data_IF_857775260995
#
_entry.id   IF_857775260995
#
_cell.length_a   1.000
_cell.length_b   1.000
_cell.length_c   1.000
_cell.angle_alpha   90.00
_cell.angle_beta   90.00
_cell.angle_gamma   90.00
#
_symmetry.space_group_name_H-M   'P 1'
#
loop_
_entity.id
_entity.type
_entity.pdbx_description
1 polymer ?
#
# COMPACT_ATOMS: atom_id res chain seq x y z
N UNK A 1 10.20 5.56 62.14
CA UNK A 1 8.61 5.01 61.87
C UNK A 1 8.48 5.37 60.22
N UNK A 2 8.38 4.63 59.05
CA UNK A 2 8.15 3.95 58.26
C UNK A 2 6.87 4.11 58.28
N UNK A 3 6.03 4.94 56.86
CA UNK A 3 5.87 3.79 56.29
C UNK A 3 5.68 4.10 54.63
N UNK A 4 5.91 3.19 53.60
CA UNK A 4 6.77 3.27 52.24
C UNK A 4 5.72 2.93 51.49
N UNK A 5 5.45 4.47 50.57
CA UNK A 5 4.45 3.59 49.07
C UNK A 5 5.69 3.91 47.74
N UNK A 6 5.46 2.73 47.42
CA UNK A 6 5.87 2.36 45.81
C UNK A 6 4.99 2.46 45.50
N UNK A 7 4.97 3.27 43.64
CA UNK A 7 3.90 3.15 43.14
C UNK A 7 4.86 2.94 41.93
N UNK A 8 4.50 1.35 41.71
CA UNK A 8 4.82 1.09 40.34
C UNK A 8 3.81 0.93 39.24
N UNK A 9 4.26 1.94 38.33
CA UNK A 9 3.37 2.05 37.22
C UNK A 9 4.31 1.59 35.60
N UNK A 10 4.12 0.45 35.45
CA UNK A 10 4.13 -0.40 34.44
C UNK A 10 3.02 0.35 33.11
N UNK A 11 3.56 1.20 32.46
CA UNK A 11 2.76 1.09 31.66
C UNK A 11 3.86 0.49 30.21
N UNK A 12 3.42 -0.58 29.51
CA UNK A 12 3.79 -1.30 28.80
C UNK A 12 4.58 -0.51 27.21
N UNK A 13 5.62 -0.91 27.21
CA UNK A 13 6.25 -0.45 25.63
C UNK A 13 5.21 -1.28 25.03
N UNK A 14 4.11 -0.65 24.19
CA UNK A 14 3.50 -0.71 23.00
C UNK A 14 4.74 -1.19 21.60
N UNK A 15 5.14 -2.57 21.82
CA UNK A 15 6.06 -3.30 20.73
C UNK A 15 4.60 -3.38 19.32
N UNK A 16 5.06 -2.78 18.62
CA UNK A 16 4.46 -2.80 17.28
C UNK A 16 4.18 -4.11 16.91
N UNK A 17 3.89 -5.09 16.95
CA UNK A 17 3.36 -6.46 16.33
C UNK A 17 3.59 -6.53 14.94
N UNK A 18 4.96 -6.77 14.62
CA UNK A 18 5.54 -7.29 12.99
C UNK A 18 4.07 -8.15 12.91
N UNK A 19 3.05 -7.35 11.84
CA UNK A 19 2.49 -8.14 11.16
C UNK A 19 2.93 -9.18 10.30
N UNK A 20 3.84 -10.16 10.66
CA UNK A 20 4.48 -10.98 9.85
C UNK A 20 3.12 -12.17 9.21
N UNK A 21 2.35 -11.45 7.95
CA UNK A 21 0.95 -11.88 7.55
C UNK A 21 1.74 -12.81 6.03
N UNK A 22 2.09 -13.93 6.40
CA UNK A 22 2.43 -15.17 5.14
C UNK A 22 3.09 -13.89 4.30
N UNK A 23 4.45 -13.68 3.89
CA UNK A 23 4.57 -12.71 2.91
C UNK A 23 6.18 -13.46 2.24
N UNK A 24 6.06 -14.86 2.05
CA UNK A 24 6.56 -15.04 1.35
C UNK A 24 5.91 -15.79 -0.08
N UNK A 25 6.73 -15.92 -1.18
CA UNK A 25 6.54 -16.03 -2.79
C UNK A 25 6.55 -17.87 -2.45
N UNK A 26 4.95 -18.29 -1.73
CA UNK A 26 4.87 -19.37 -2.13
C UNK A 26 4.70 -20.08 -3.03
N UNK A 27 5.44 -21.42 -3.08
CA UNK A 27 5.71 -21.90 -4.69
C UNK A 27 3.58 -22.91 -4.62
N UNK A 28 3.31 -22.86 -5.88
CA UNK A 28 1.80 -23.12 -6.12
C UNK A 28 2.87 -24.94 -6.25
N UNK A 29 2.46 -25.70 -5.25
CA UNK A 29 3.17 -27.07 -5.51
C UNK A 29 3.82 -27.57 -4.66
N UNK A 30 3.35 -28.44 -3.83
CA UNK A 30 4.34 -29.36 -3.25
C UNK A 30 5.10 -30.75 -3.89
N UNK A 31 6.47 -30.18 -4.34
CA UNK A 31 7.20 -30.86 -5.34
C UNK A 31 8.63 -30.50 -5.45
N UNK A 32 9.45 -30.97 -4.99
CA UNK A 32 10.81 -30.67 -5.41
C UNK A 32 11.29 -31.25 -6.81
N UNK A 33 10.34 -30.56 -8.12
CA UNK A 33 10.32 -30.13 -9.33
C UNK A 33 11.49 -29.24 -10.07
N UNK A 34 12.92 -29.53 -10.11
CA UNK A 34 13.73 -28.33 -11.06
C UNK A 34 13.22 -28.60 -12.01
N UNK A 35 11.99 -27.35 -11.97
CA UNK A 35 11.22 -26.94 -13.19
C UNK A 35 12.93 -25.98 -14.01
N UNK A 36 13.09 -26.18 -14.97
CA UNK A 36 14.52 -25.34 -16.16
C UNK A 36 14.16 -24.13 -16.07
N UNK A 37 15.13 -23.25 -15.91
CA UNK A 37 15.19 -21.55 -15.72
C UNK A 37 14.97 -21.31 -17.28
N UNK A 38 14.97 -20.05 -17.49
CA UNK A 38 14.88 -19.44 -18.35
C UNK A 38 16.57 -18.77 -18.33
N UNK A 39 16.96 -18.95 -20.15
CA UNK A 39 18.39 -18.89 -20.05
C UNK A 39 18.36 -16.90 -20.17
N UNK A 40 17.78 -16.24 -19.81
CA UNK A 40 17.88 -15.43 -19.45
C UNK A 40 16.81 -15.21 -17.97
N UNK A 41 17.46 -14.40 -16.78
CA UNK A 41 17.13 -14.10 -15.92
C UNK A 41 16.06 -13.21 -15.69
N UNK A 42 14.73 -13.27 -14.96
CA UNK A 42 13.54 -12.60 -14.83
C UNK A 42 12.86 -11.99 -13.87
N UNK A 43 12.42 -11.53 -13.52
CA UNK A 43 11.30 -10.86 -12.38
C UNK A 43 10.34 -9.70 -12.56
N UNK A 44 8.98 -10.37 -12.74
CA UNK A 44 8.06 -9.84 -12.92
C UNK A 44 6.87 -9.61 -11.91
N UNK A 45 6.26 -8.97 -11.71
CA UNK A 45 4.87 -8.60 -10.82
C UNK A 45 3.72 -8.13 -11.91
N UNK A 46 2.60 -8.79 -11.75
CA UNK A 46 1.69 -8.13 -12.25
C UNK A 46 0.27 -8.33 -11.26
N UNK A 47 -0.78 -6.96 -11.49
CA UNK A 47 -1.01 -6.90 -10.63
C UNK A 47 -2.88 -7.72 -11.42
N UNK A 48 -3.56 -7.69 -10.52
CA UNK A 48 -4.96 -8.22 -10.46
C UNK A 48 -5.66 -7.56 -11.34
N UNK A 49 -6.42 -7.72 -13.14
CA UNK A 49 -7.07 -6.71 -14.09
C UNK A 49 -8.30 -6.01 -13.65
N UNK A 50 -8.55 -6.15 -12.51
CA UNK A 50 -9.57 -5.13 -11.70
C UNK A 50 -8.47 -4.24 -11.09
N UNK A 51 -8.43 -2.67 -11.20
CA UNK A 51 -8.10 -1.54 -10.54
C UNK A 51 -7.90 -1.93 -8.79
N UNK A 52 -6.91 -1.80 -8.24
CA UNK A 52 -7.07 -1.70 -6.64
C UNK A 52 -8.33 -0.76 -6.69
N UNK A 53 -9.17 -0.68 -5.59
CA UNK A 53 -10.22 -0.13 -5.07
C UNK A 53 -9.75 0.25 -3.77
N UNK A 54 -9.79 1.32 -3.31
CA UNK A 54 -9.37 2.14 -2.07
C UNK A 54 -10.63 2.81 -1.80
N UNK A 55 -11.57 2.83 -0.71
CA UNK A 55 -12.57 3.74 -0.33
C UNK A 55 -11.98 4.45 1.05
N UNK A 56 -11.86 5.90 0.86
CA UNK A 56 -11.65 6.32 2.15
C UNK A 56 -12.60 7.96 2.57
N UNK A 57 -13.01 7.46 3.65
CA UNK A 57 -14.01 8.79 4.39
C UNK A 57 -13.30 9.55 4.95
N UNK A 58 -13.47 10.89 4.96
CA UNK A 58 -12.96 12.41 5.52
C UNK A 58 -13.79 13.53 5.88
N UNK A 59 -13.50 14.12 6.86
CA UNK A 59 -14.23 14.98 7.13
C UNK A 59 -13.64 15.76 8.08
N UNK A 60 -14.00 17.65 8.00
CA UNK A 60 -13.55 18.11 8.96
C UNK A 60 -13.37 18.18 10.57
N UNK A 61 -12.54 18.24 11.50
CA UNK A 61 -12.16 17.73 12.78
C UNK A 61 -12.87 18.72 13.54
N UNK A 62 -13.87 18.10 14.11
CA UNK A 62 -15.22 18.77 15.28
C UNK A 62 -14.51 19.81 15.60
N UNK A 63 -15.47 20.90 16.11
CA UNK A 63 -15.36 21.85 16.50
C UNK A 63 -14.64 23.49 16.34
N UNK A 64 -14.62 23.14 14.78
CA UNK A 64 -14.10 24.23 13.93
C UNK A 64 -14.90 25.45 13.76
N UNK A 65 -15.70 26.20 14.59
CA UNK A 65 -16.78 27.25 13.84
C UNK A 65 -15.82 28.54 12.99
N UNK A 66 -16.28 29.06 11.79
CA UNK A 66 -16.20 29.62 11.39
C UNK A 66 -16.21 29.72 9.70
N UNK A 67 -15.42 30.13 8.65
CA UNK A 67 -15.17 29.59 7.21
C UNK A 67 -14.84 29.01 7.21
N UNK A 68 -15.33 27.68 6.74
CA UNK A 68 -14.90 26.57 6.12
C UNK A 68 -13.46 26.39 5.09
N UNK A 69 -13.30 27.67 4.67
CA UNK A 69 -11.86 27.63 4.07
C UNK A 69 -10.55 27.56 4.97
N UNK A 70 -10.91 27.53 6.39
CA UNK A 70 -9.95 27.33 7.49
C UNK A 70 -10.01 25.82 8.10
N UNK A 71 -10.67 25.18 7.59
CA UNK A 71 -10.90 23.86 8.58
C UNK A 71 -9.82 22.82 8.70
N UNK A 72 -9.37 21.99 9.55
CA UNK A 72 -8.52 20.93 9.43
C UNK A 72 -9.14 19.76 8.91
N UNK A 73 -8.48 18.64 8.19
CA UNK A 73 -9.50 17.63 7.70
C UNK A 73 -8.70 16.63 8.28
N UNK A 74 -9.34 14.92 8.50
CA UNK A 74 -8.64 14.10 8.83
C UNK A 74 -9.37 12.99 8.15
N UNK A 75 -8.80 12.17 7.86
CA UNK A 75 -9.28 10.51 7.14
C UNK A 75 -9.88 10.06 8.33
N UNK A 76 -11.34 9.62 8.77
CA UNK A 76 -12.09 8.68 9.67
C UNK A 76 -12.09 7.49 9.42
N UNK A 77 -12.15 7.16 7.74
CA UNK A 77 -12.02 5.51 7.62
C UNK A 77 -11.22 5.39 6.38
N UNK A 78 -10.41 4.34 5.83
CA UNK A 78 -10.14 2.83 6.63
C UNK A 78 -9.28 3.87 8.05
N UNK A 79 -9.03 3.51 9.03
CA UNK A 79 -8.57 4.05 10.20
C UNK A 79 -7.04 2.92 10.49
N UNK A 80 -6.37 2.93 11.38
CA UNK A 80 -4.75 2.42 11.49
C UNK A 80 -4.79 1.41 10.75
N UNK A 81 -4.53 -0.21 11.28
CA UNK A 81 -4.03 -1.33 10.41
C UNK A 81 -5.18 -1.41 9.35
N UNK A 82 -6.22 -1.47 9.42
CA UNK A 82 -6.92 -1.33 8.08
C UNK A 82 -6.78 -0.47 7.17
N UNK A 83 -6.24 0.18 7.32
CA UNK A 83 -5.42 1.84 6.33
C UNK A 83 -4.38 0.78 5.06
N UNK A 84 -3.13 0.26 6.08
CA UNK A 84 -2.31 -0.45 5.24
C UNK A 84 -2.95 -1.46 5.03
N UNK A 85 -3.93 -2.51 5.45
CA UNK A 85 -4.62 -3.35 4.39
C UNK A 85 -5.20 -3.03 3.30
N UNK A 86 -6.18 -2.00 3.57
CA UNK A 86 -6.54 -1.43 2.21
C UNK A 86 -5.49 -1.02 0.68
N UNK A 87 -4.51 -0.56 1.14
CA UNK A 87 -3.25 -0.20 0.24
C UNK A 87 -2.95 -1.24 0.03
N UNK A 88 -2.77 -2.38 0.32
CA UNK A 88 -1.95 -3.81 -0.11
C UNK A 88 -2.59 -4.00 -1.61
N UNK A 89 -1.71 -4.47 -2.06
CA UNK A 89 -2.28 -5.33 -3.68
C UNK A 89 -1.79 -6.67 -3.54
N UNK A 90 -2.30 -7.55 -3.61
CA UNK A 90 -2.45 -9.12 -4.14
C UNK A 90 -1.21 -9.23 -5.27
N UNK A 91 0.04 -8.95 -5.66
CA UNK A 91 0.71 -9.44 -6.73
C UNK A 91 0.56 -10.78 -7.60
N UNK A 92 0.26 -11.15 -8.48
CA UNK A 92 1.33 -11.96 -9.28
C UNK A 92 2.37 -12.46 -9.44
N UNK A 93 3.14 -12.86 -8.55
CA UNK A 93 5.29 -12.85 -9.14
C UNK A 93 5.10 -13.88 -9.71
N UNK A 94 6.32 -13.57 -10.64
CA UNK A 94 6.88 -15.05 -10.73
C UNK A 94 8.55 -13.89 -11.27
N UNK A 95 9.45 -15.65 -11.18
CA UNK A 95 10.55 -14.82 -11.35
C UNK A 95 11.43 -16.60 -11.93
N UNK A 96 12.33 -16.50 -12.49
CA UNK A 96 13.04 -17.16 -13.05
C UNK A 96 14.47 -17.05 -13.52
N UNK A 97 15.62 -17.81 -13.03
CA UNK A 97 17.12 -17.92 -13.77
C UNK A 97 18.00 -19.56 -13.95
N UNK A 98 18.46 -19.04 -15.54
CA UNK A 98 19.07 -20.75 -15.40
C UNK A 98 19.91 -21.44 -14.79
N UNK A 99 20.53 -20.44 -13.37
CA UNK A 99 21.46 -21.47 -12.41
C UNK A 99 21.22 -21.20 -11.24
N UNK A 100 19.60 -20.83 -10.98
CA UNK A 100 19.04 -20.88 -9.44
C UNK A 100 19.46 -18.90 -9.26
N UNK A 101 18.00 -19.14 -8.62
CA UNK A 101 17.96 -16.94 -7.84
C UNK A 101 18.06 -17.37 -6.76
N UNK A 102 19.26 -16.16 -6.77
CA UNK A 102 19.78 -16.09 -5.57
C UNK A 102 18.94 -14.97 -4.37
N UNK A 103 18.28 -13.94 -5.16
CA UNK A 103 17.48 -12.94 -3.99
C UNK A 103 16.09 -12.37 -5.10
N UNK A 104 15.51 -12.04 -4.42
CA UNK A 104 14.22 -10.84 -4.97
C UNK A 104 14.20 -9.63 -3.81
N UNK A 105 13.74 -8.75 -4.70
CA UNK A 105 13.73 -7.12 -3.95
C UNK A 105 12.57 -6.78 -4.44
N UNK A 106 11.80 -6.40 -3.37
CA UNK A 106 10.58 -5.14 -3.85
C UNK A 106 11.05 -4.14 -3.01
N UNK A 107 11.01 -2.85 -3.46
CA UNK A 107 10.57 -1.75 -2.73
C UNK A 107 9.76 -1.05 -3.48
N UNK A 108 9.51 0.35 -2.57
CA UNK A 108 8.25 1.31 -2.85
C UNK A 108 7.50 1.54 -1.85
N UNK A 109 6.23 2.11 -1.63
CA UNK A 109 5.44 2.78 -0.27
C UNK A 109 5.88 1.82 0.80
N UNK A 110 5.50 0.52 0.79
CA UNK A 110 5.33 -0.49 1.74
C UNK A 110 6.68 -0.77 2.79
N UNK A 111 7.76 0.15 1.89
CA UNK A 111 9.55 -0.31 2.76
C UNK A 111 9.78 -0.99 1.61
N UNK A 112 10.80 -1.79 1.67
CA UNK A 112 11.74 -3.05 1.15
C UNK A 112 11.46 -4.49 1.82
N UNK A 113 11.18 -5.35 0.98
CA UNK A 113 10.98 -6.74 1.22
C UNK A 113 12.04 -7.26 0.27
N UNK A 114 12.90 -8.28 0.69
CA UNK A 114 13.65 -9.48 0.23
C UNK A 114 13.52 -10.62 0.68
N UNK A 115 13.28 -11.59 -0.60
CA UNK A 115 13.27 -12.41 -0.51
C UNK A 115 14.42 -13.59 -0.78
N UNK A 116 15.53 -14.33 -0.19
CA UNK A 116 16.54 -14.29 -0.06
C UNK A 116 16.26 -16.49 -0.34
N UNK A 117 17.24 -16.89 -2.01
CA UNK A 117 16.54 -18.11 -2.03
C UNK A 117 18.11 -19.03 -2.14
N UNK A 118 19.18 -18.35 -2.32
CA UNK A 118 20.40 -19.24 -2.30
C UNK A 118 20.73 -20.10 -3.38
N UNK A 119 19.97 -19.66 -4.11
CA UNK A 119 20.12 -20.76 -5.71
C UNK A 119 19.63 -21.67 -5.93
N UNK A 120 18.58 -22.44 -4.53
CA UNK A 120 18.08 -23.49 -4.79
C UNK A 120 16.56 -24.01 -5.77
N UNK A 121 16.09 -22.38 -6.04
CA UNK A 121 15.49 -22.97 -7.24
C UNK A 121 15.71 -21.86 -8.86
N UNK A 122 15.34 -22.45 -9.55
CA UNK A 122 15.58 -21.87 -10.99
C UNK A 122 14.17 -21.36 -11.80
N UNK A 123 13.21 -21.75 -10.59
CA UNK A 123 11.52 -20.63 -11.04
C UNK A 123 11.15 -20.50 -9.37
N UNK A 124 10.15 -19.28 -9.74
CA UNK A 124 9.39 -19.34 -8.88
C UNK A 124 8.11 -18.72 -9.29
N UNK A 125 6.55 -19.32 -9.20
CA UNK A 125 5.53 -18.51 -9.14
C UNK A 125 4.65 -18.85 -8.18
N UNK A 126 4.07 -17.28 -7.82
CA UNK A 126 3.05 -17.09 -6.47
C UNK A 126 2.38 -15.97 -6.60
N UNK A 127 2.37 -15.59 -5.53
CA UNK A 127 1.87 -14.12 -4.87
C UNK A 127 2.41 -13.42 -3.66
N UNK A 128 2.42 -11.85 -4.40
CA UNK A 128 2.89 -11.41 -2.92
C UNK A 128 1.90 -10.47 -2.46
N UNK A 129 1.73 -9.90 -1.44
CA UNK A 129 1.38 -8.90 -0.54
C UNK A 129 2.16 -7.66 -0.33
N UNK A 130 1.49 -6.53 -0.86
CA UNK A 130 2.80 -5.43 -0.89
C UNK A 130 1.76 -4.22 -0.52
N UNK A 131 2.07 -3.56 0.19
CA UNK A 131 1.60 -2.12 0.63
C UNK A 131 2.15 -1.34 -0.55
N UNK A 132 1.51 -1.07 -1.42
CA UNK A 132 1.45 -0.38 -2.80
C UNK A 132 1.24 1.06 -3.16
N UNK A 133 0.56 1.66 -2.08
CA UNK A 133 0.33 3.29 -2.60
C UNK A 133 1.01 4.07 -1.36
N UNK A 134 1.63 5.51 -1.40
CA UNK A 134 1.50 6.36 -0.20
C UNK A 134 0.34 6.52 0.48
N UNK A 135 0.42 6.16 1.72
CA UNK A 135 -0.58 7.03 2.55
C UNK A 135 -1.08 8.30 3.02
N UNK A 136 0.35 9.45 2.79
CA UNK A 136 -0.07 10.76 3.02
C UNK A 136 -0.40 11.18 1.22
N UNK A 137 0.02 10.62 0.00
CA UNK A 137 -0.38 10.52 -1.32
C UNK A 137 -2.06 10.83 -1.62
N UNK A 138 -2.51 9.36 -0.94
CA UNK A 138 -3.74 9.14 -0.85
C UNK A 138 -4.44 10.01 0.08
N UNK A 139 -3.86 10.58 1.18
CA UNK A 139 -4.64 11.30 2.18
C UNK A 139 -5.04 12.68 1.75
N UNK A 140 -3.90 13.19 0.93
CA UNK A 140 -3.85 14.50 0.17
C UNK A 140 -4.70 14.22 -0.62
N UNK A 141 -4.92 13.59 -1.54
CA UNK A 141 -5.90 13.29 -2.37
C UNK A 141 -7.86 13.43 -2.09
N UNK A 142 -7.85 12.83 -0.88
CA UNK A 142 -9.05 12.73 -0.59
C UNK A 142 -9.58 14.14 0.17
N UNK A 143 -8.66 14.26 1.03
CA UNK A 143 -8.36 15.77 2.33
C UNK A 143 -8.59 16.66 1.34
N UNK A 144 -7.73 16.99 -0.06
CA UNK A 144 -7.60 18.15 -0.74
C UNK A 144 -9.37 18.52 -1.76
N UNK A 145 -9.91 17.16 -2.19
CA UNK A 145 -11.44 17.47 -2.68
C UNK A 145 -12.14 17.89 -1.60
N UNK A 146 -11.82 17.01 -0.44
CA UNK A 146 -13.30 17.22 0.73
C UNK A 146 -13.13 18.93 1.32
N UNK A 147 -11.85 19.15 1.24
CA UNK A 147 -11.61 20.99 1.25
C UNK A 147 -12.46 21.66 0.33
N UNK A 148 -12.20 21.15 -1.54
CA UNK A 148 -12.56 21.87 -2.20
C UNK A 148 -14.07 21.43 -2.12
N UNK A 149 -14.87 20.61 -1.76
CA UNK A 149 -15.83 20.42 -2.05
C UNK A 149 -16.92 20.93 -0.97
N UNK A 150 -16.41 20.90 0.45
CA UNK A 150 -16.72 22.27 1.95
C UNK A 150 -16.96 23.42 1.12
N UNK A 151 -16.15 23.51 0.74
CA UNK A 151 -16.00 25.80 0.17
C UNK A 151 -17.05 25.76 -0.79
N UNK A 152 -17.48 25.13 -1.91
CA UNK A 152 -18.48 25.00 -2.91
C UNK A 152 -19.91 24.87 -2.25
N UNK A 153 -20.39 23.94 -1.13
CA UNK A 153 -21.45 23.44 -0.87
C UNK A 153 -22.00 24.85 0.40
N UNK A 154 -20.33 25.58 1.27
CA UNK A 154 -21.23 26.18 2.02
C UNK A 154 -20.91 27.88 1.44
N UNK A 155 -20.95 27.85 0.10
CA UNK A 155 -20.74 29.57 -0.45
C UNK A 155 -22.27 29.24 -1.37
N UNK A 156 -22.62 27.91 -2.37
CA UNK A 156 -23.85 28.24 -2.71
C UNK A 156 -24.81 27.11 -2.22
N UNK A 157 -25.65 27.62 -1.16
CA UNK A 157 -26.75 27.00 -0.48
C UNK A 157 -27.86 26.29 -1.28
N UNK A 158 -28.30 27.08 -2.77
CA UNK A 158 -29.73 27.10 -3.19
C UNK A 158 -29.15 26.23 -4.47
N UNK A 159 -27.96 25.85 -4.85
CA UNK A 159 -27.81 25.09 -6.30
C UNK A 159 -27.58 23.25 -6.44
N UNK A 160 -28.58 23.06 -5.23
CA UNK A 160 -28.15 21.31 -5.24
C UNK A 160 -27.00 20.81 -3.87
N UNK A 161 -27.50 19.80 -3.67
CA UNK A 161 -26.55 19.28 -2.37
C UNK A 161 -25.13 18.93 -2.99
N UNK A 162 -24.81 18.90 -1.53
CA UNK A 162 -23.24 18.12 -1.85
C UNK A 162 -22.80 17.20 -2.43
N UNK A 163 -21.92 16.96 -3.19
CA UNK A 163 -21.15 15.58 -3.74
C UNK A 163 -20.21 15.34 -2.26
N UNK A 164 -20.87 14.06 -2.23
CA UNK A 164 -20.51 13.19 -0.54
C UNK A 164 -19.18 12.28 -1.29
N UNK A 165 -19.55 11.64 -2.42
CA UNK A 165 -18.60 10.78 -2.72
C UNK A 165 -17.94 10.94 -4.10
N UNK A 166 -16.87 11.17 -4.48
CA UNK A 166 -16.16 11.17 -5.68
C UNK A 166 -15.41 10.25 -5.69
N UNK A 167 -15.33 9.42 -7.42
CA UNK A 167 -14.66 8.22 -7.79
C UNK A 167 -13.14 9.21 -8.34
N UNK A 168 -12.07 8.60 -8.12
CA UNK A 168 -10.81 9.08 -9.16
C UNK A 168 -10.57 7.71 -9.73
N UNK A 169 -11.08 7.48 -10.92
CA UNK A 169 -10.21 6.44 -11.95
C UNK A 169 -9.11 7.33 -12.73
N UNK A 170 -7.82 6.89 -12.66
CA UNK A 170 -6.59 7.50 -12.97
C UNK A 170 -5.90 6.34 -14.29
N UNK A 171 -7.37 5.92 -14.79
CA UNK A 171 -7.19 5.67 -16.51
C UNK A 171 -6.24 4.99 -16.81
N UNK A 172 -5.37 3.90 -16.23
CA UNK A 172 -4.20 3.24 -16.25
C UNK A 172 -2.75 3.66 -16.58
N UNK A 173 -2.63 5.51 -15.83
CA UNK A 173 -1.90 6.44 -16.08
C UNK A 173 -1.46 7.31 -15.29
N UNK A 174 -2.57 7.67 -14.53
CA UNK A 174 -2.37 8.59 -13.70
C UNK A 174 -1.44 7.84 -12.22
N UNK A 175 -0.58 8.59 -12.43
CA UNK A 175 0.23 7.48 -10.29
C UNK A 175 -0.82 8.65 -9.54
N UNK A 176 -1.19 8.06 -8.36
CA UNK A 176 -1.80 9.23 -7.27
C UNK A 176 -0.47 10.01 -6.82
N UNK A 177 -1.16 11.08 -7.44
CA UNK A 177 0.02 12.39 -7.42
C UNK A 177 0.81 12.33 -5.94
N UNK A 178 2.24 12.28 -5.92
CA UNK A 178 2.83 12.27 -5.02
C UNK A 178 3.37 10.30 -4.53
N UNK A 179 2.57 9.55 -5.19
CA UNK A 179 3.18 7.90 -4.74
C UNK A 179 4.22 7.53 -5.50
N UNK A 180 5.56 6.61 -4.72
CA UNK A 180 6.32 6.30 -5.67
C UNK A 180 5.92 5.07 -5.95
N UNK A 181 6.60 4.49 -7.36
CA UNK A 181 6.77 3.73 -7.38
C UNK A 181 6.69 2.32 -7.04
N UNK A 182 6.62 0.99 -7.65
CA UNK A 182 7.25 -0.36 -6.82
C UNK A 182 8.22 -0.65 -7.77
N UNK A 183 9.28 -0.62 -7.16
CA UNK A 183 10.63 -0.98 -7.87
C UNK A 183 10.49 -2.96 -7.61
N UNK A 184 11.27 -3.61 -8.69
CA UNK A 184 11.41 -4.85 -8.42
C UNK A 184 12.74 -5.52 -9.15
N UNK A 185 13.76 -6.04 -8.44
CA UNK A 185 14.89 -6.51 -8.40
C UNK A 185 14.90 -7.67 -7.94
N UNK A 186 16.34 -8.40 -8.85
CA UNK A 186 16.70 -9.43 -8.40
C UNK A 186 18.33 -9.82 -8.62
N UNK A 187 18.72 -11.24 -7.93
CA UNK A 187 19.51 -11.23 -8.96
C UNK A 187 19.93 -13.10 -8.67
N UNK A 188 20.71 -13.49 -9.97
CA UNK A 188 20.66 -15.35 -10.19
C UNK A 188 22.08 -16.01 -9.53
N UNK A 189 22.35 -16.55 -9.50
CA UNK A 189 23.57 -16.96 -8.82
C UNK A 189 24.39 -16.88 -10.53
N UNK A 190 24.40 -16.68 -11.00
CA UNK A 190 25.15 -16.27 -12.23
C UNK A 190 25.17 -14.29 -12.64
N UNK A 191 24.71 -14.00 -12.09
CA UNK A 191 24.14 -12.74 -12.46
C UNK A 191 23.30 -11.97 -12.08
N UNK A 192 22.88 -10.04 -11.76
CA UNK A 192 21.83 -9.83 -11.78
C UNK A 192 20.93 -9.84 -12.62
N UNK A 193 19.29 -10.19 -12.12
CA UNK A 193 18.38 -9.89 -13.08
C UNK A 193 17.85 -8.42 -13.46
N UNK A 194 17.19 -7.96 -14.40
CA UNK A 194 16.86 -6.96 -15.46
C UNK A 194 15.74 -6.49 -14.09
N UNK A 195 15.82 -4.91 -13.66
CA UNK A 195 15.28 -4.38 -12.55
C UNK A 195 14.07 -3.58 -13.59
N UNK A 196 12.82 -4.05 -12.85
CA UNK A 196 11.26 -3.65 -13.75
C UNK A 196 10.79 -2.60 -12.44
N UNK A 197 10.12 -1.83 -13.05
CA UNK A 197 9.79 -0.73 -12.40
C UNK A 197 7.33 -0.67 -12.86
N UNK A 198 7.02 -0.84 -11.11
CA UNK A 198 5.60 -0.61 -11.81
C UNK A 198 4.83 0.30 -11.50
N UNK A 199 4.04 1.24 -12.15
CA UNK A 199 2.66 1.38 -11.42
C UNK A 199 1.49 1.01 -11.06
N UNK A 200 1.17 0.97 -9.86
CA UNK A 200 -0.01 0.10 -9.25
C UNK A 200 -1.56 1.10 -9.61
N UNK A 201 -2.22 0.36 -10.62
CA UNK A 201 -3.34 0.91 -10.96
C UNK A 201 -4.50 0.77 -10.02
N UNK A 202 -5.26 2.08 -9.43
CA UNK A 202 -6.06 2.76 -8.67
C UNK A 202 -7.42 2.98 -8.98
N UNK A 203 -8.58 2.15 -8.01
CA UNK A 203 -9.67 3.62 -8.26
C UNK A 203 -9.99 3.76 -6.58
N UNK A 204 -9.33 5.37 -6.76
CA UNK A 204 -9.75 5.89 -5.32
C UNK A 204 -11.11 6.34 -5.35
N UNK A 205 -11.90 5.88 -4.15
CA UNK A 205 -13.11 6.91 -3.86
C UNK A 205 -12.76 7.33 -2.20
N UNK A 206 -13.57 9.25 -2.96
CA UNK A 206 -13.39 9.60 -1.63
C UNK A 206 -15.34 9.67 -1.38
N UNK A 207 -15.06 9.75 -0.15
CA UNK A 207 -16.22 9.89 0.72
C UNK A 207 -16.49 11.39 2.26
N UNK A 208 -16.95 12.01 1.61
CA UNK A 208 -17.17 13.23 2.53
C UNK A 208 -18.59 12.79 3.88
N UNK A 209 -18.13 12.72 5.13
CA UNK A 209 -19.05 12.46 5.99
C UNK A 209 -18.75 13.88 6.82
N UNK A 210 -19.86 14.90 6.75
CA UNK A 210 -20.54 16.05 7.03
C UNK A 210 -20.72 16.11 8.51
#
# INVERSE_FOLDING_TARGET
MRTQRILFACLFSAIPLSADANNHLLPSGGGVETTPGADAGFVVLRQPRADHRITMTVRPISGQGGNPANWNWERTEPGGGGYAAARTIRWNATASCSEGIQWIRITGPGGTQTQTLNGTRNAISGHVNYDSFDPDALDAVCIGWGEAQSGACFQNPDEGGCETERTFDENHRAIVRGSAPIMVSGACTDGPMPDETYQPRLELVCRWDP
#
